data_IF_405625558928
#
_entry.id   IF_405625558928
#
_cell.length_a   1.000
_cell.length_b   1.000
_cell.length_c   1.000
_cell.angle_alpha   90.00
_cell.angle_beta   90.00
_cell.angle_gamma   90.00
#
_symmetry.space_group_name_H-M   'P 1'
#
loop_
_entity.id
_entity.type
_entity.pdbx_description
1 polymer ?
#
# COMPACT_ATOMS: atom_id res chain seq x y z
N UNK A 1 -2.08 -6.32 4.40
CA UNK A 1 -2.18 -7.15 3.30
C UNK A 1 -3.76 -7.19 2.85
N UNK A 2 -4.44 -6.60 1.97
CA UNK A 2 -5.72 -7.53 1.26
C UNK A 2 -5.25 -8.60 0.70
N UNK A 3 -6.32 -9.44 1.05
CA UNK A 3 -7.03 -10.64 -0.31
C UNK A 3 -8.26 -10.14 -0.72
N UNK A 4 -7.71 -9.89 -2.58
CA UNK A 4 -8.94 -9.56 -3.20
C UNK A 4 -9.87 -10.36 -3.60
N UNK A 5 -9.64 -12.03 -3.67
CA UNK A 5 -10.16 -12.61 -3.79
C UNK A 5 -11.33 -13.66 -2.77
N UNK A 6 -10.63 -13.55 -1.63
CA UNK A 6 -11.43 -13.77 -0.62
C UNK A 6 -11.95 -12.48 1.02
N UNK A 7 -11.75 -11.41 -0.29
CA UNK A 7 -12.27 -10.46 0.63
C UNK A 7 -11.72 -10.30 2.50
N UNK A 8 -10.98 -10.23 2.60
CA UNK A 8 -10.23 -9.91 4.30
C UNK A 8 -8.95 -9.42 4.08
N UNK A 9 -8.45 -8.59 5.32
CA UNK A 9 -7.26 -8.49 5.76
C UNK A 9 -6.32 -9.48 6.45
N UNK A 10 -5.02 -9.53 6.28
CA UNK A 10 -4.25 -11.09 6.14
C UNK A 10 -2.93 -9.91 6.85
N UNK A 11 -2.11 -10.50 7.71
CA UNK A 11 -1.01 -9.65 8.23
C UNK A 11 -0.22 -10.77 8.45
N UNK A 12 1.63 -10.16 8.41
CA UNK A 12 2.11 -11.04 8.72
C UNK A 12 2.95 -10.79 9.15
N UNK A 13 4.12 -11.24 10.07
CA UNK A 13 5.61 -10.53 10.81
C UNK A 13 6.35 -10.14 9.82
N UNK A 14 6.34 -8.35 10.44
CA UNK A 14 7.50 -7.88 9.16
C UNK A 14 8.43 -7.96 9.57
N UNK A 15 9.16 -9.32 10.20
CA UNK A 15 10.71 -9.42 10.74
C UNK A 15 10.96 -10.59 9.74
N UNK A 16 9.90 -11.55 9.32
CA UNK A 16 11.02 -12.38 8.19
C UNK A 16 8.90 -13.01 7.74
N UNK A 17 7.99 -12.35 7.58
CA UNK A 17 7.17 -12.51 5.96
C UNK A 17 6.06 -13.78 6.99
N UNK A 18 6.47 -14.33 8.02
CA UNK A 18 5.47 -15.74 8.62
C UNK A 18 4.22 -15.24 8.42
N UNK A 19 3.17 -16.18 8.02
CA UNK A 19 1.54 -15.71 8.89
C UNK A 19 1.28 -15.39 10.01
N UNK A 20 0.84 -14.21 10.57
CA UNK A 20 0.11 -14.19 11.79
C UNK A 20 -1.32 -13.99 11.82
N UNK A 21 -2.20 -13.40 11.17
CA UNK A 21 -3.44 -14.02 10.99
C UNK A 21 -3.97 -13.79 9.68
N UNK A 22 -4.88 -14.86 9.43
CA UNK A 22 -5.34 -15.32 7.79
C UNK A 22 -6.29 -14.61 7.65
N UNK A 23 -7.30 -14.10 8.91
CA UNK A 23 -8.18 -13.33 8.81
C UNK A 23 -8.23 -12.15 9.67
N UNK A 24 -7.69 -11.25 9.69
CA UNK A 24 -8.07 -10.02 10.70
C UNK A 24 -9.43 -9.42 10.93
N UNK A 25 -9.87 -9.52 9.76
CA UNK A 25 -11.11 -9.51 10.05
C UNK A 25 -11.81 -9.60 7.79
N UNK A 26 -12.96 -9.61 7.45
CA UNK A 26 -13.48 -9.44 6.58
C UNK A 26 -14.20 -8.36 5.38
N UNK A 27 -13.53 -8.07 4.92
CA UNK A 27 -13.97 -7.08 3.87
C UNK A 27 -15.02 -7.11 2.83
N UNK A 28 -16.11 -6.25 2.45
CA UNK A 28 -17.25 -5.92 1.67
C UNK A 28 -17.28 -6.48 0.18
N UNK A 29 -15.94 -6.13 -0.19
CA UNK A 29 -16.09 -6.40 -1.80
C UNK A 29 -15.24 -5.64 -2.14
N UNK A 30 -15.59 -5.60 -3.42
CA UNK A 30 -14.62 -4.27 -4.46
C UNK A 30 -13.62 -4.37 -4.96
N UNK A 31 -12.80 -5.26 -4.86
CA UNK A 31 -11.32 -5.27 -4.65
C UNK A 31 -10.80 -4.62 -4.55
N UNK A 32 -10.04 -5.25 -2.78
CA UNK A 32 -9.61 -4.18 -2.58
C UNK A 32 -8.28 -4.47 -2.53
N UNK A 33 -7.38 -3.19 -3.34
CA UNK A 33 -6.06 -2.91 -3.53
C UNK A 33 -5.21 -3.27 -2.77
N UNK A 34 -5.39 -1.84 -1.44
CA UNK A 34 -4.11 -1.07 0.02
C UNK A 34 -4.99 -1.31 0.48
N UNK A 35 -4.17 -1.98 1.87
CA UNK A 35 -4.80 -0.88 3.26
C UNK A 35 -3.55 -0.69 4.17
N UNK A 36 -3.94 0.89 4.53
CA UNK A 36 -2.97 1.69 4.81
C UNK A 36 -3.73 1.80 6.43
N UNK A 37 -2.96 1.77 7.10
CA UNK A 37 -2.72 2.67 9.11
C UNK A 37 -3.22 4.42 8.66
N UNK A 38 -4.17 4.29 8.97
CA UNK A 38 -4.49 6.45 8.93
C UNK A 38 -5.19 6.38 10.01
N UNK A 39 -4.18 6.96 10.97
CA UNK A 39 -4.61 7.09 12.68
C UNK A 39 -4.77 5.86 13.14
N UNK A 40 -6.18 6.38 14.16
CA UNK A 40 -7.17 5.38 14.78
C UNK A 40 -7.27 3.98 13.81
N UNK A 41 -7.52 4.08 11.98
CA UNK A 41 -8.15 3.02 11.38
C UNK A 41 -7.48 2.62 10.18
N UNK A 42 -8.04 1.50 9.77
CA UNK A 42 -7.48 1.12 8.12
C UNK A 42 -8.06 1.73 7.34
N UNK A 43 -7.54 2.50 6.26
CA UNK A 43 -8.50 2.33 5.32
C UNK A 43 -7.98 1.61 3.82
N UNK A 44 -9.06 0.83 3.34
CA UNK A 44 -9.15 0.67 2.35
C UNK A 44 -9.04 0.51 0.86
N UNK A 45 -8.50 1.07 -0.19
CA UNK A 45 -8.87 1.31 -1.46
C UNK A 45 -9.28 -0.17 -2.26
N UNK A 46 -10.32 0.32 -2.49
CA UNK A 46 -11.41 -0.90 -3.63
C UNK A 46 -11.66 -0.44 -4.74
N UNK A 47 -11.21 -1.33 -6.02
CA UNK A 47 -10.98 -1.01 -7.29
C UNK A 47 -12.05 -0.75 -7.95
N UNK A 48 -12.96 -1.82 -7.11
CA UNK A 48 -14.18 -2.20 -8.34
C UNK A 48 -15.55 -1.64 -7.25
N UNK A 49 -14.91 -0.87 -5.84
CA UNK A 49 -15.73 -0.36 -5.07
C UNK A 49 -16.14 1.43 -4.95
N UNK A 50 -14.95 1.02 -6.21
CA UNK A 50 -14.45 3.01 -6.52
C UNK A 50 -14.36 3.67 -5.45
N UNK A 51 -14.33 3.39 -3.77
CA UNK A 51 -13.98 3.94 -3.00
C UNK A 51 -12.57 4.04 -2.22
N UNK A 52 -12.68 4.21 -0.88
CA UNK A 52 -11.64 4.13 0.24
C UNK A 52 -12.55 3.74 1.58
N UNK A 53 -12.37 2.16 1.82
CA UNK A 53 -13.15 1.72 3.18
C UNK A 53 -12.69 1.88 4.26
N UNK A 54 -13.42 2.37 5.41
CA UNK A 54 -12.57 2.71 6.37
C UNK A 54 -13.30 1.89 7.57
N UNK A 55 -12.44 1.31 8.22
CA UNK A 55 -12.52 0.25 9.61
C UNK A 55 -11.78 0.69 10.66
N UNK A 56 -12.50 0.09 11.65
CA UNK A 56 -11.63 -0.02 13.01
C UNK A 56 -10.51 -1.42 13.23
N UNK A 57 -9.51 -1.26 13.48
CA UNK A 57 -8.24 -2.50 13.92
C UNK A 57 -9.02 -3.76 14.35
N UNK A 58 -10.60 -3.96 14.52
CA UNK A 58 -11.19 -4.86 14.49
C UNK A 58 -12.49 -4.83 13.89
N UNK A 59 -12.09 -4.54 12.56
CA UNK A 59 -12.97 -4.42 11.32
C UNK A 59 -14.30 -4.37 11.26
N UNK A 60 -14.75 -3.12 12.51
CA UNK A 60 -16.06 -2.87 12.19
C UNK A 60 -16.02 -1.80 11.13
N UNK A 61 -17.02 -1.39 10.45
CA UNK A 61 -16.72 -0.22 9.42
C UNK A 61 -16.91 0.88 9.87
N UNK A 62 -16.38 1.93 9.58
CA UNK A 62 -16.32 3.61 10.21
C UNK A 62 -17.24 4.50 9.13
N UNK A 63 -17.27 3.99 7.94
CA UNK A 63 -17.51 4.57 6.94
C UNK A 63 -17.10 4.62 5.70
N UNK A 64 -17.16 5.19 4.34
CA UNK A 64 -15.98 5.53 2.97
C UNK A 64 -15.71 6.13 2.62
N UNK A 65 -15.19 6.74 1.84
CA UNK A 65 -14.61 8.01 1.22
C UNK A 65 -15.08 7.81 -0.23
N UNK A 66 -15.54 8.60 -1.33
CA UNK A 66 -15.58 8.71 -2.48
C UNK A 66 -16.74 7.40 -2.70
N UNK A 67 -16.86 7.27 -3.98
CA UNK A 67 -17.99 6.21 -4.88
C UNK A 67 -19.23 6.04 -4.21
N UNK A 68 -20.05 5.38 -5.04
CA UNK A 68 -21.89 5.90 -4.56
C UNK A 68 -22.20 6.94 -4.98
N UNK A 69 -23.05 7.44 -3.76
CA UNK A 69 -23.34 8.33 -3.54
C UNK A 69 -22.87 9.49 -3.08
N UNK A 70 -21.76 9.29 -2.63
CA UNK A 70 -20.83 10.32 -2.25
C UNK A 70 -20.00 10.79 -3.18
N UNK A 71 -19.63 9.96 -4.71
CA UNK A 71 -19.17 10.35 -5.59
C UNK A 71 -17.37 10.99 -5.50
N UNK A 72 -16.74 11.02 -6.83
CA UNK A 72 -15.85 11.54 -6.35
C UNK A 72 -13.85 10.60 -6.72
N UNK A 73 -14.92 9.04 -6.77
CA UNK A 73 -13.59 8.56 -7.22
C UNK A 73 -14.20 7.11 -8.00
N UNK A 74 -13.71 6.40 -8.78
CA UNK A 74 -13.35 5.53 -9.86
C UNK A 74 -12.53 4.38 -10.14
N UNK A 75 -12.32 3.74 -10.48
CA UNK A 75 -11.18 2.39 -10.13
C UNK A 75 -10.03 2.93 -9.34
N UNK A 76 -10.10 3.02 -7.88
CA UNK A 76 -9.24 3.25 -6.96
C UNK A 76 -8.69 1.82 -6.65
N UNK A 77 -7.03 2.34 -6.39
CA UNK A 77 -5.59 1.76 -6.59
C UNK A 77 -5.14 1.67 -5.25
N UNK A 78 -3.81 2.14 -5.67
CA UNK A 78 -2.66 2.38 -4.57
C UNK A 78 -2.78 3.59 -4.02
N UNK A 79 -2.82 3.72 -2.54
CA UNK A 79 -2.65 5.13 -1.80
C UNK A 79 -1.26 5.22 -0.83
N UNK A 80 -1.00 5.98 -0.76
CA UNK A 80 -0.26 6.93 -0.19
C UNK A 80 -0.57 7.85 0.85
N UNK A 81 0.70 8.43 1.90
CA UNK A 81 0.43 9.33 3.13
C UNK A 81 1.48 9.96 3.13
N UNK A 82 1.48 11.31 2.63
CA UNK A 82 2.55 12.87 3.66
C UNK A 82 1.61 13.41 4.48
N UNK A 83 2.18 13.55 5.58
CA UNK A 83 1.39 14.27 6.95
C UNK A 83 0.22 13.92 6.74
N UNK A 84 -0.58 14.90 6.97
CA UNK A 84 -1.51 14.36 7.35
C UNK A 84 -2.86 14.53 6.05
N UNK A 85 -1.75 14.35 4.62
CA UNK A 85 -2.44 13.82 3.57
C UNK A 85 -2.48 12.37 3.19
N UNK A 86 -3.64 12.36 2.68
CA UNK A 86 -3.90 10.66 1.99
C UNK A 86 -4.17 10.87 0.82
N UNK A 87 -2.95 9.99 -0.58
CA UNK A 87 -3.24 10.66 -1.61
C UNK A 87 -3.66 9.16 -2.29
N UNK A 88 -4.71 9.31 -2.73
CA UNK A 88 -5.34 7.86 -3.85
C UNK A 88 -5.62 8.40 -5.12
N UNK A 89 -4.86 7.09 -5.45
CA UNK A 89 -4.99 7.00 -7.26
C UNK A 89 -6.90 6.93 -7.81
N UNK A 90 -6.84 7.67 -8.72
CA UNK A 90 -8.14 7.64 -9.42
C UNK A 90 -8.20 7.52 -11.03
N UNK A 91 -8.42 6.49 -11.60
CA UNK A 91 -7.86 5.93 -12.87
C UNK A 91 -9.26 6.41 -13.90
N UNK A 92 -10.63 6.18 -13.47
CA UNK A 92 -11.76 5.94 -14.02
C UNK A 92 -12.54 7.57 -13.81
N UNK A 93 -13.61 7.62 -14.59
CA UNK A 93 -14.61 8.92 -14.38
C UNK A 93 -16.23 8.73 -14.34
N UNK A 94 -16.35 7.26 -13.73
CA UNK A 94 -17.38 7.14 -13.02
C UNK A 94 -17.74 7.68 -11.41
N UNK A 95 -19.04 8.02 -11.09
CA UNK A 95 -19.49 8.25 -9.68
C UNK A 95 -18.89 9.74 -9.99
N UNK A 96 -19.26 10.83 -10.98
CA UNK A 96 -18.54 11.99 -11.29
C UNK A 96 -16.99 12.30 -9.99
N UNK A 97 -16.15 11.36 -10.87
CA UNK A 97 -14.91 11.15 -10.27
C UNK A 97 -14.19 11.94 -11.28
N UNK A 98 -12.65 12.79 -10.81
CA UNK A 98 -11.96 13.22 -12.10
C UNK A 98 -11.65 12.37 -12.95
N UNK A 99 -10.88 12.72 -13.95
CA UNK A 99 -10.48 11.90 -15.04
C UNK A 99 -9.34 11.41 -14.41
N UNK A 100 -8.02 10.80 -15.00
CA UNK A 100 -6.77 10.00 -14.40
C UNK A 100 -5.96 11.00 -13.31
N UNK A 101 -5.87 10.72 -12.05
CA UNK A 101 -5.91 11.67 -11.14
C UNK A 101 -5.22 11.31 -9.89
N UNK A 102 -4.96 12.49 -9.23
CA UNK A 102 -4.80 11.53 -7.87
C UNK A 102 -5.26 12.80 -7.05
N UNK A 103 -6.49 12.17 -5.73
CA UNK A 103 -7.32 12.57 -5.03
C UNK A 103 -6.88 12.67 -3.71
N UNK A 104 -7.35 13.93 -2.67
CA UNK A 104 -6.51 14.20 -1.54
C UNK A 104 -7.64 14.31 -0.72
N UNK A 105 -7.24 13.71 0.67
CA UNK A 105 -7.96 13.63 1.92
C UNK A 105 -7.10 13.82 3.08
N UNK A 106 -8.10 14.60 3.57
CA UNK A 106 -7.08 14.89 5.55
C UNK A 106 -7.46 13.75 6.11
N UNK A 107 -6.70 13.40 7.17
CA UNK A 107 -6.15 12.03 7.81
C UNK A 107 -8.04 11.56 8.59
N UNK A 108 -8.58 12.64 8.37
CA UNK A 108 -9.87 13.03 9.12
C UNK A 108 -11.28 12.71 7.83
N UNK A 109 -10.84 12.41 6.89
CA UNK A 109 -11.83 11.52 5.75
C UNK A 109 -12.03 13.33 4.78
N UNK A 110 -11.84 13.96 5.29
CA UNK A 110 -11.93 15.71 4.73
C UNK A 110 -11.70 15.33 3.01
N UNK A 111 -12.25 15.66 2.29
CA UNK A 111 -12.25 16.05 0.54
C UNK A 111 -10.80 17.29 0.36
N UNK A 112 -9.68 16.97 -0.05
CA UNK A 112 -8.81 18.75 -0.06
C UNK A 112 -8.83 18.75 -1.58
N UNK A 113 -9.02 18.01 -2.71
CA UNK A 113 -9.07 18.32 -3.99
C UNK A 113 -8.05 17.00 -4.58
N UNK A 114 -7.85 17.40 -5.76
CA UNK A 114 -7.28 16.74 -6.67
C UNK A 114 -6.35 16.94 -7.82
N UNK A 115 -5.51 16.86 -8.47
CA UNK A 115 -4.83 17.12 -9.85
C UNK A 115 -4.76 16.06 -10.41
N UNK A 116 -4.69 16.47 -11.59
CA UNK A 116 -4.54 15.23 -12.76
C UNK A 116 -3.24 14.64 -13.15
N UNK A 117 -3.09 13.34 -13.50
CA UNK A 117 -1.89 13.02 -13.93
C UNK A 117 -2.06 12.25 -15.53
N UNK A 118 -3.06 13.07 -16.61
CA UNK A 118 -3.66 12.81 -17.60
C UNK A 118 -2.61 12.82 -18.17
N UNK A 119 -2.15 11.97 -19.56
CA UNK A 119 -0.52 12.62 -20.31
C UNK A 119 0.70 12.35 -20.00
N UNK A 120 0.60 11.49 -18.51
CA UNK A 120 1.81 11.57 -18.17
C UNK A 120 1.67 9.74 -17.36
N UNK A 121 0.90 10.01 -16.33
CA UNK A 121 0.42 8.39 -16.21
C UNK A 121 -1.04 8.73 -15.75
N UNK A 122 -1.98 8.13 -16.97
CA UNK A 122 -3.07 8.20 -17.49
C UNK A 122 -3.69 6.87 -16.57
N UNK A 123 -3.26 5.98 -16.36
CA UNK A 123 -3.77 5.24 -15.65
C UNK A 123 -3.17 4.59 -14.03
N UNK A 124 -3.39 6.00 -13.00
CA UNK A 124 -2.25 5.53 -12.00
C UNK A 124 -2.84 4.74 -10.97
N UNK A 125 -1.79 3.57 -10.78
CA UNK A 125 -2.02 2.94 -9.59
C UNK A 125 -1.34 2.95 -8.56
N UNK A 126 0.03 2.93 -8.29
CA UNK A 126 0.52 2.82 -7.01
C UNK A 126 1.41 4.65 -6.45
N UNK A 127 0.88 4.85 -5.13
CA UNK A 127 1.89 6.50 -4.83
C UNK A 127 2.88 5.91 -3.48
N UNK A 128 3.72 6.36 -3.79
CA UNK A 128 5.07 6.46 -2.83
C UNK A 128 5.75 8.14 -2.23
N UNK A 129 5.28 8.60 -1.25
CA UNK A 129 6.06 9.58 -0.77
C UNK A 129 7.93 9.67 -1.38
N UNK A 130 8.34 10.35 -1.95
CA UNK A 130 9.71 10.58 -2.18
C UNK A 130 10.12 11.76 -2.28
N UNK A 131 11.06 12.23 -1.27
CA UNK A 131 11.86 13.23 -1.32
C UNK A 131 11.21 14.72 -0.77
N UNK A 132 9.79 14.66 -0.29
CA UNK A 132 8.85 15.68 -0.38
C UNK A 132 8.28 15.70 -1.51
N UNK A 133 8.21 14.55 -2.56
CA UNK A 133 6.87 15.03 -3.67
C UNK A 133 6.72 13.63 -3.17
N UNK A 134 6.13 13.09 -4.94
CA UNK A 134 5.05 12.00 -5.11
C UNK A 134 5.78 11.40 -6.48
N UNK A 135 6.35 9.76 -6.27
CA UNK A 135 6.31 8.83 -7.24
C UNK A 135 4.74 8.46 -7.46
N UNK A 136 4.51 8.03 -8.37
CA UNK A 136 3.10 8.11 -9.24
C UNK A 136 3.55 6.78 -10.45
N UNK A 137 3.20 5.18 -10.07
CA UNK A 137 3.21 4.38 -10.90
C UNK A 137 2.19 4.21 -12.14
N UNK A 138 2.15 4.02 -13.15
CA UNK A 138 0.86 4.14 -13.95
C UNK A 138 0.88 2.90 -14.75
N UNK A 139 -0.16 2.27 -15.24
CA UNK A 139 -0.57 1.30 -15.57
C UNK A 139 -0.88 0.96 -17.62
N UNK A 140 -0.48 2.41 -17.62
CA UNK A 140 -0.77 3.01 -19.23
C UNK A 140 0.03 3.71 -19.57
N UNK A 141 0.59 3.89 -20.74
CA UNK A 141 1.19 5.31 -21.45
C UNK A 141 3.35 4.87 -20.80
N UNK A 142 3.77 3.98 -21.58
CA UNK A 142 4.81 3.07 -20.70
C UNK A 142 5.27 2.44 -20.02
N UNK A 143 3.95 3.11 -18.54
CA UNK A 143 3.94 1.98 -17.76
C UNK A 143 5.32 2.26 -16.79
N UNK A 144 5.32 3.33 -16.75
CA UNK A 144 6.37 4.02 -16.14
C UNK A 144 5.60 4.77 -14.45
N UNK A 145 6.96 5.28 -14.02
CA UNK A 145 7.02 5.91 -12.34
C UNK A 145 7.25 7.43 -12.62
N UNK A 146 6.40 8.39 -12.97
CA UNK A 146 6.54 9.82 -12.82
C UNK A 146 6.11 10.05 -11.62
N UNK A 147 7.16 11.53 -11.54
CA UNK A 147 7.52 12.31 -10.01
C UNK A 147 6.45 13.65 -10.29
N UNK A 148 5.96 13.71 -9.24
CA UNK A 148 4.54 14.85 -8.98
C UNK A 148 4.90 15.77 -7.83
N UNK A 149 4.88 16.94 -7.62
CA UNK A 149 4.92 17.36 -6.32
C UNK A 149 3.85 17.34 -5.48
N UNK A 150 3.97 17.58 -4.04
CA UNK A 150 2.59 17.16 -3.15
C UNK A 150 1.29 17.64 -3.68
N UNK A 151 1.55 19.30 -4.51
CA UNK A 151 0.72 19.77 -4.96
C UNK A 151 0.01 19.45 -6.81
N UNK A 152 1.37 18.46 -7.38
CA UNK A 152 0.59 17.85 -8.69
C UNK A 152 1.53 18.65 -9.54
N UNK A 153 2.60 19.98 -9.76
CA UNK A 153 2.98 19.62 -10.43
C UNK A 153 3.82 18.71 -10.91
N UNK A 154 4.26 18.14 -12.42
CA UNK A 154 4.93 17.45 -12.76
C UNK A 154 6.24 17.82 -12.47
N UNK A 155 7.14 16.79 -12.31
CA UNK A 155 8.65 16.86 -12.21
C UNK A 155 9.58 15.96 -13.25
N UNK A 156 8.84 15.44 -14.14
CA UNK A 156 8.87 14.20 -15.02
C UNK A 156 8.95 13.38 -14.74
N UNK A 157 9.65 12.17 -15.50
CA UNK A 157 9.62 10.77 -14.96
C UNK A 157 11.15 10.29 -14.37
N UNK A 158 10.62 9.54 -12.97
CA UNK A 158 11.23 8.78 -12.29
C UNK A 158 12.22 7.57 -13.23
N UNK A 159 11.22 6.85 -13.80
CA UNK A 159 12.00 5.15 -14.39
C UNK A 159 10.67 4.98 -15.92
N UNK A 160 10.91 4.77 -16.75
CA UNK A 160 11.39 4.24 -18.25
C UNK A 160 11.48 2.89 -18.34
N UNK A 161 11.07 2.20 -18.32
CA UNK A 161 12.05 1.13 -19.36
C UNK A 161 10.55 -0.27 -19.27
N UNK A 162 11.31 -1.35 -20.48
CA UNK A 162 10.52 -2.62 -20.77
C UNK A 162 10.78 -3.62 -19.96
N UNK A 163 11.66 -3.16 -18.63
CA UNK A 163 12.02 -3.93 -17.86
C UNK A 163 11.48 -3.49 -16.60
N UNK A 164 10.98 -2.46 -16.06
CA UNK A 164 9.88 -2.57 -15.29
C UNK A 164 8.60 -1.81 -16.11
N UNK A 165 7.63 -2.89 -16.38
CA UNK A 165 6.25 -3.02 -16.85
C UNK A 165 5.28 -3.37 -16.12
N UNK A 166 4.00 -2.43 -15.82
CA UNK A 166 3.45 -2.23 -15.05
C UNK A 166 3.67 -2.36 -13.98
N UNK A 167 4.23 -1.07 -13.63
CA UNK A 167 4.44 -0.82 -12.22
C UNK A 167 3.28 -0.83 -11.23
N UNK A 168 3.03 -1.85 -10.03
CA UNK A 168 2.00 -1.87 -9.42
C UNK A 168 2.84 -0.70 -7.76
N UNK A 169 2.99 -1.79 -6.69
CA UNK A 169 3.05 -0.90 -4.92
C UNK A 169 4.96 -0.51 -5.54
N UNK A 170 4.79 0.84 -4.78
CA UNK A 170 6.31 0.94 -4.58
C UNK A 170 6.58 0.63 -3.30
N UNK A 171 7.90 0.41 -2.85
CA UNK A 171 8.10 0.79 -1.32
C UNK A 171 9.61 0.80 -1.12
N UNK A 172 9.84 1.76 -0.03
CA UNK A 172 11.66 1.63 0.18
C UNK A 172 12.13 0.59 0.69
N UNK A 173 13.43 0.26 0.39
CA UNK A 173 14.18 -0.72 1.17
C UNK A 173 14.79 0.33 1.75
N UNK A 174 15.10 -0.72 3.04
CA UNK A 174 16.06 -0.41 4.32
C UNK A 174 17.05 0.80 3.81
N UNK A 175 18.05 0.21 2.90
CA UNK A 175 18.99 1.20 2.13
C UNK A 175 19.13 2.24 1.67
N UNK A 176 17.28 2.86 1.64
CA UNK A 176 16.52 3.60 1.02
C UNK A 176 16.68 3.74 -0.57
N UNK A 177 17.14 2.78 -1.44
CA UNK A 177 16.38 2.21 -2.50
C UNK A 177 15.00 1.95 -2.80
N UNK A 178 14.26 2.04 -3.98
CA UNK A 178 13.28 1.40 -4.01
C UNK A 178 13.16 0.43 -4.78
N UNK A 179 12.07 -0.42 -4.09
CA UNK A 179 11.94 -1.94 -4.60
C UNK A 179 10.36 -1.56 -5.04
N UNK A 180 10.00 -2.14 -6.37
CA UNK A 180 8.89 -1.88 -7.32
C UNK A 180 8.01 -3.15 -7.48
N UNK A 181 7.08 -3.46 -7.60
CA UNK A 181 6.76 -4.76 -8.22
C UNK A 181 5.98 -4.49 -9.97
N UNK A 182 6.50 -4.79 -10.62
CA UNK A 182 6.39 -5.44 -11.53
C UNK A 182 5.04 -6.18 -12.36
N UNK A 183 3.83 -5.73 -12.69
CA UNK A 183 2.80 -6.94 -12.62
C UNK A 183 3.25 -7.50 -13.92
N UNK A 184 3.52 -7.24 -15.29
CA UNK A 184 3.20 -7.34 -16.38
C UNK A 184 4.79 -7.99 -16.78
N UNK A 185 6.06 -6.97 -16.53
CA UNK A 185 7.68 -7.50 -16.01
C UNK A 185 7.50 -8.44 -15.40
N UNK A 186 6.81 -9.33 -14.39
CA UNK A 186 7.41 -10.38 -13.70
C UNK A 186 8.08 -10.40 -12.94
N UNK A 187 8.15 -9.22 -12.38
CA UNK A 187 9.04 -9.21 -11.43
C UNK A 187 9.56 -7.93 -10.19
N UNK A 188 10.02 -8.34 -9.43
CA UNK A 188 10.60 -7.41 -8.38
C UNK A 188 11.60 -6.44 -8.71
N UNK A 189 11.79 -5.18 -9.07
CA UNK A 189 13.02 -4.06 -9.52
C UNK A 189 13.63 -3.58 -8.38
N UNK A 190 14.61 -3.32 -8.29
CA UNK A 190 15.06 -2.06 -7.33
C UNK A 190 15.50 -1.17 -8.13
N UNK A 191 15.48 -0.07 -7.36
CA UNK A 191 15.58 1.24 -8.41
C UNK A 191 16.49 2.23 -7.27
N UNK A 192 17.54 2.76 -8.35
CA UNK A 192 18.09 3.64 -7.69
C UNK A 192 17.44 5.13 -6.78
N UNK A 193 17.27 5.26 -5.75
CA UNK A 193 16.17 6.31 -5.23
C UNK A 193 16.76 8.22 -6.04
N UNK A 194 17.48 7.87 -6.81
CA UNK A 194 18.29 9.53 -7.10
C UNK A 194 18.13 9.59 -8.21
N UNK A 195 18.60 8.35 -9.16
CA UNK A 195 17.86 8.42 -10.35
C UNK A 195 16.91 7.42 -11.51
N UNK A 196 16.32 6.59 -10.21
CA UNK A 196 15.18 5.40 -10.76
C UNK A 196 16.00 4.51 -11.95
N UNK A 197 17.33 4.69 -11.86
CA UNK A 197 18.28 3.11 -13.08
C UNK A 197 17.89 2.03 -11.95
N UNK A 198 17.67 0.77 -12.40
CA UNK A 198 17.88 -0.50 -12.10
C UNK A 198 19.03 -0.87 -11.58
N UNK A 199 18.86 -1.24 -10.00
CA UNK A 199 20.25 -1.78 -9.07
C UNK A 199 20.16 -3.16 -9.37
N UNK A 200 18.82 -3.62 -9.49
CA UNK A 200 18.86 -5.13 -9.27
C UNK A 200 17.51 -5.52 -9.67
N UNK A 201 17.25 -6.83 -9.97
CA UNK A 201 15.87 -7.82 -10.22
C UNK A 201 16.20 -9.26 -9.80
N UNK A 202 14.65 -9.40 -9.23
CA UNK A 202 14.97 -11.41 -9.01
C UNK A 202 13.15 -11.26 -9.76
N UNK A 203 12.46 -12.94 -10.46
CA UNK A 203 11.78 -13.15 -10.69
C UNK A 203 10.25 -12.80 -9.99
N UNK A 204 9.05 -12.88 -10.10
CA UNK A 204 8.25 -12.61 -9.54
C UNK A 204 6.91 -12.56 -10.53
N UNK A 205 6.35 -13.69 -10.55
CA UNK A 205 5.44 -13.73 -11.55
C UNK A 205 3.84 -13.05 -11.01
N UNK A 206 3.63 -12.21 -12.05
CA UNK A 206 2.65 -11.39 -11.00
C UNK A 206 2.57 -10.66 -9.95
N UNK A 207 3.79 -10.17 -9.74
CA UNK A 207 3.48 -9.36 -8.88
C UNK A 207 2.92 -8.01 -8.58
N UNK A 208 2.34 -7.88 -7.33
CA UNK A 208 1.67 -6.36 -7.06
C UNK A 208 2.02 -5.91 -5.73
N UNK A 209 2.36 -6.49 -4.58
CA UNK A 209 3.04 -5.73 -3.53
C UNK A 209 4.36 -6.53 -2.80
N UNK A 210 5.13 -5.63 -2.55
CA UNK A 210 6.35 -6.04 -1.99
C UNK A 210 6.69 -4.81 -0.92
N UNK A 211 7.49 -5.52 0.17
CA UNK A 211 8.07 -5.03 1.20
C UNK A 211 9.38 -5.94 1.52
N UNK A 212 10.31 -4.75 2.22
CA UNK A 212 11.20 -5.77 3.04
C UNK A 212 11.37 -5.89 3.94
N UNK A 213 11.70 -7.27 4.70
CA UNK A 213 11.21 -7.67 5.97
C UNK A 213 12.79 -7.45 6.77
N UNK A 214 12.69 -7.42 8.42
CA UNK A 214 13.31 -7.02 9.10
C UNK A 214 14.90 -7.72 8.97
N UNK A 215 14.37 -9.07 8.76
CA UNK A 215 15.87 -10.11 8.35
C UNK A 215 16.13 -9.58 6.93
N UNK A 216 16.37 -8.78 6.49
CA UNK A 216 16.02 -8.49 5.16
C UNK A 216 15.78 -9.30 3.80
N UNK A 217 15.11 -10.22 3.75
CA UNK A 217 13.92 -10.58 2.66
C UNK A 217 12.98 -9.88 2.46
N UNK A 218 12.42 -10.74 1.36
CA UNK A 218 11.61 -9.67 0.41
C UNK A 218 9.89 -9.95 0.76
N UNK A 219 8.99 -10.10 1.09
CA UNK A 219 7.61 -10.11 1.19
C UNK A 219 6.83 -9.39 -0.30
N UNK A 220 6.87 -10.41 -1.03
CA UNK A 220 6.37 -10.01 -2.21
C UNK A 220 4.42 -10.62 -2.30
N UNK A 221 4.05 -10.07 -3.03
CA UNK A 221 2.77 -10.51 -3.39
C UNK A 221 2.02 -11.17 -5.36
N UNK A 222 1.00 -11.91 -5.19
CA UNK A 222 0.55 -11.82 -6.81
C UNK A 222 -1.07 -12.16 -6.50
N UNK A 223 -1.62 -12.95 -7.59
CA UNK A 223 -2.85 -13.26 -7.60
C UNK A 223 -3.18 -14.49 -6.71
N UNK A 224 -1.49 -15.28 -6.47
CA UNK A 224 -1.83 -16.52 -5.54
C UNK A 224 -1.45 -16.49 -3.93
N UNK A 225 -1.17 -15.24 -3.78
CA UNK A 225 -0.86 -14.94 -2.66
C UNK A 225 0.36 -14.16 -2.28
N UNK A 226 0.61 -14.74 -0.83
CA UNK A 226 2.11 -13.70 -0.33
C UNK A 226 3.25 -14.73 -0.26
N UNK A 227 4.66 -14.16 -0.87
CA UNK A 227 5.79 -14.80 -0.63
C UNK A 227 6.86 -14.36 -0.27
N UNK A 228 7.94 -15.09 -0.06
CA UNK A 228 9.01 -14.88 0.98
C UNK A 228 10.01 -14.83 -0.27
N UNK A 229 10.70 -14.01 -0.63
CA UNK A 229 12.04 -14.18 -1.62
C UNK A 229 12.88 -14.18 -0.82
N UNK A 230 13.80 -15.39 0.01
CA UNK A 230 15.31 -15.38 0.52
C UNK A 230 16.34 -14.81 -0.95
N UNK A 231 16.66 -13.76 0.30
CA UNK A 231 17.96 -13.12 -0.76
C UNK A 231 19.16 -13.86 -0.76
N UNK A 232 19.16 -14.76 0.07
CA UNK A 232 20.58 -15.06 0.65
C UNK A 232 20.57 -16.46 -0.85
N UNK A 233 19.47 -16.95 -0.73
CA UNK A 233 19.04 -18.45 -1.48
C UNK A 233 18.77 -18.29 -2.81
N UNK A 234 18.47 -17.04 -3.29
CA UNK A 234 17.57 -16.09 -4.74
C UNK A 234 16.38 -17.39 -4.37
N UNK A 235 15.75 -17.71 -3.61
CA UNK A 235 14.34 -18.15 -4.32
C UNK A 235 13.45 -17.92 -3.30
N UNK A 236 11.87 -17.73 -3.89
CA UNK A 236 11.07 -18.05 -3.31
C UNK A 236 9.97 -18.77 -2.84
N UNK A 237 9.72 -18.46 -1.73
CA UNK A 237 8.43 -19.42 -1.09
C UNK A 237 7.12 -19.02 -0.51
N UNK A 238 6.10 -19.54 -1.18
CA UNK A 238 4.70 -19.63 -0.68
C UNK A 238 4.56 -19.15 0.97
N UNK A 239 3.70 -18.36 1.43
CA UNK A 239 4.04 -18.08 2.91
C UNK A 239 2.53 -17.89 2.84
N UNK A 240 1.31 -17.97 2.25
CA UNK A 240 -0.08 -17.55 2.28
C UNK A 240 -0.51 -18.18 0.76
N UNK A 241 -1.80 -18.26 0.55
CA UNK A 241 -2.49 -18.40 -0.46
C UNK A 241 -3.70 -17.84 -0.41
N UNK A 242 -3.98 -17.03 -1.41
CA UNK A 242 -5.43 -15.80 -1.45
C UNK A 242 -5.04 -14.72 -2.59
N UNK A 243 -5.65 -14.23 -2.67
CA UNK A 243 -5.49 -12.89 -3.94
C UNK A 243 -4.91 -11.53 -3.30
N UNK A 244 -3.40 -11.94 -3.12
CA UNK A 244 -2.28 -11.27 -2.19
C UNK A 244 -2.88 -9.64 -3.43
N UNK A 245 -2.27 -8.06 -2.49
CA UNK A 245 -2.26 -7.18 -2.68
C UNK A 245 -1.40 -6.34 -2.19
N UNK A 246 -1.14 -5.21 -2.06
CA UNK A 246 -0.33 -4.65 -1.14
C UNK A 246 -0.25 -4.68 -0.37
N UNK A 247 0.77 -4.54 0.18
CA UNK A 247 1.73 -4.75 1.80
C UNK A 247 2.01 -3.38 2.08
N UNK A 248 1.82 -3.24 3.49
CA UNK A 248 1.89 -1.78 4.56
C UNK A 248 2.16 -2.35 5.55
N UNK A 249 2.85 -1.34 6.30
CA UNK A 249 3.50 -1.74 7.34
C UNK A 249 1.71 -1.34 8.61
N UNK A 250 1.80 -2.14 9.67
CA UNK A 250 0.64 -1.97 10.55
C UNK A 250 1.35 -2.03 12.05
N UNK A 251 1.41 -0.56 12.40
CA UNK A 251 1.19 -0.86 13.92
C UNK A 251 0.15 -1.09 14.86
N UNK A 252 -0.30 -2.00 15.25
CA UNK A 252 -1.04 -2.18 16.08
C UNK A 252 -1.38 -1.45 17.39
N UNK A 253 -1.94 -0.44 17.66
CA UNK A 253 -2.08 0.51 18.70
C UNK A 253 -2.14 -0.53 19.67
N UNK A 254 -1.69 -0.66 20.70
CA UNK A 254 -2.08 -1.61 22.19
C UNK A 254 -3.91 -0.86 22.69
N UNK A 255 -4.56 -1.98 22.57
CA UNK A 255 -6.48 -1.34 23.34
C UNK A 255 -5.67 -0.72 24.19
N UNK A 256 -6.41 0.26 24.96
CA UNK A 256 -6.67 1.18 26.14
C UNK A 256 -6.11 -0.24 27.28
N UNK A 257 -7.23 -1.67 27.34
CA UNK A 257 -7.04 -2.43 28.08
C UNK A 257 -5.63 -3.58 28.43
N UNK A 258 -4.74 -3.33 27.18
CA UNK A 258 -3.48 -3.80 26.88
C UNK A 258 -2.45 -2.67 27.96
N UNK A 259 -2.86 -1.34 27.33
CA UNK A 259 -1.79 -0.54 28.56
C UNK A 259 -2.18 -0.15 29.81
N UNK A 260 -3.71 -0.65 30.08
CA UNK A 260 -4.15 -0.49 32.20
C UNK A 260 -3.11 -1.86 32.31
N UNK A 261 -3.42 -2.70 31.42
CA UNK A 261 -2.31 -4.23 32.35
C UNK A 261 -1.04 -3.68 32.62
N UNK A 262 -0.47 -3.29 31.41
CA UNK A 262 0.99 -3.24 31.93
C UNK A 262 0.96 -2.20 33.24
N UNK A 263 0.17 -0.82 33.23
CA UNK A 263 0.24 -0.30 34.15
C UNK A 263 0.05 -1.20 35.52
N UNK A 264 -0.88 -1.75 35.42
CA UNK A 264 -1.24 -2.82 36.71
C UNK A 264 -0.16 -3.47 37.43
N UNK A 265 0.46 -4.23 36.26
CA UNK A 265 1.59 -4.99 36.60
C UNK A 265 2.61 -3.83 37.43
N UNK A 266 3.02 -3.19 36.27
CA UNK A 266 4.12 -2.07 36.82
C UNK A 266 3.86 -1.90 38.66
N UNK A 267 2.69 -1.16 38.98
CA UNK A 267 2.12 -0.88 39.95
C UNK A 267 2.40 -2.12 41.08
N UNK A 268 2.03 -3.25 41.04
CA UNK A 268 1.62 -4.61 41.24
C UNK A 268 3.30 -4.61 42.30
N UNK A 269 4.44 -4.54 40.91
CA UNK A 269 6.07 -4.90 41.22
C UNK A 269 6.39 -3.92 42.16
N UNK A 270 6.14 -2.34 42.08
CA UNK A 270 6.41 -1.38 42.98
C UNK A 270 6.09 -1.64 44.33
N UNK A 271 4.63 -1.78 44.24
CA UNK A 271 4.14 -2.62 45.84
C UNK A 271 4.95 -3.88 46.55
N UNK A 272 5.24 -4.47 45.93
CA UNK A 272 5.92 -5.86 46.27
C UNK A 272 7.28 -5.60 46.67
N UNK A 273 8.20 -4.54 45.97
CA UNK A 273 9.42 -3.75 46.08
C UNK A 273 9.38 -2.82 47.79
N UNK A 274 8.09 -2.81 48.23
CA UNK A 274 8.78 -2.04 49.26
C UNK A 274 7.65 -2.60 50.72
N UNK A 275 8.06 -3.58 50.82
CA UNK A 275 7.04 -4.76 51.75
C UNK A 275 8.79 -5.24 52.35
#
# INVERSE_FOLDING_TARGET
MPDSTNNRLVVFSDQDGSLLNSNLFGLAGGTPIHAMQVGGEIWVSEQVGDRVGRWSFTGTALGALGGGATGGLDNVRGMGRVGNTVYVTNAGTANTAPVAAVVMYNVDGTHLGNFGTTGLAPSPFGVLEHNGDLLISSSSANDDIHRFTLAGSSLGTFHNSTSLNFAEQMAYATNGDILVAGFSSNNIVRLNPLTGDVVSTFSASGARGVFQLGNGNILWTNGSGAHVYDVGTASSTQVYSGGGRYLDHYDAVPEPASLAALGFGLLALARRRRR
#
